data_IF_799382799612
#
_entry.id   IF_799382799612
#
_cell.length_a   1.000
_cell.length_b   1.000
_cell.length_c   1.000
_cell.angle_alpha   90.00
_cell.angle_beta   90.00
_cell.angle_gamma   90.00
#
_symmetry.space_group_name_H-M   'P 1'
#
loop_
_entity.id
_entity.type
_entity.pdbx_description
1 polymer ?
#
# COMPACT_ATOMS: atom_id res chain seq x y z
N UNK A 1 -14.05 0.27 -25.56
CA UNK A 1 -13.36 -0.95 -26.42
C UNK A 1 -13.32 -1.39 -24.82
N UNK A 2 -13.28 -3.28 -25.07
CA UNK A 2 -13.22 -4.27 -24.51
C UNK A 2 -11.34 -3.83 -24.06
N UNK A 3 -10.98 -3.35 -22.31
CA UNK A 3 -9.74 -3.00 -21.84
C UNK A 3 -8.70 -4.69 -22.81
N UNK A 4 -8.13 -4.41 -23.65
CA UNK A 4 -7.42 -5.57 -23.80
C UNK A 4 -5.50 -5.41 -22.89
N UNK A 5 -6.07 -5.94 -21.89
CA UNK A 5 -4.93 -5.71 -20.76
C UNK A 5 -3.65 -6.66 -21.46
N UNK A 6 -2.45 -6.05 -21.65
CA UNK A 6 -1.49 -6.77 -21.79
C UNK A 6 -1.29 -7.95 -21.13
N UNK A 7 -0.81 -8.86 -21.46
CA UNK A 7 -0.75 -10.40 -20.23
C UNK A 7 0.95 -9.91 -19.49
N UNK A 8 1.50 -9.12 -19.72
CA UNK A 8 2.88 -8.25 -19.88
C UNK A 8 2.55 -7.31 -19.72
N UNK A 9 2.08 -6.35 -18.72
CA UNK A 9 1.64 -4.87 -18.64
C UNK A 9 2.77 -4.90 -18.14
N UNK A 10 3.21 -3.10 -18.13
CA UNK A 10 4.14 -2.78 -17.12
C UNK A 10 4.28 -2.19 -16.08
N UNK A 11 2.50 -2.03 -15.51
CA UNK A 11 2.52 -2.12 -13.87
C UNK A 11 2.63 -3.45 -13.31
N UNK A 12 2.36 -4.64 -13.87
CA UNK A 12 2.61 -5.73 -12.88
C UNK A 12 4.23 -6.29 -13.42
N UNK A 13 5.23 -5.34 -14.09
CA UNK A 13 6.29 -6.19 -14.73
C UNK A 13 6.97 -6.51 -13.32
N UNK A 14 7.07 -5.41 -12.38
CA UNK A 14 8.13 -6.43 -11.45
C UNK A 14 7.54 -7.61 -10.54
N UNK A 15 6.19 -8.11 -11.05
CA UNK A 15 5.91 -9.62 -10.81
C UNK A 15 6.28 -10.56 -11.90
N UNK A 16 6.11 -10.06 -13.62
CA UNK A 16 6.15 -11.14 -13.95
C UNK A 16 8.18 -11.45 -14.59
N UNK A 17 9.09 -10.47 -14.04
CA UNK A 17 10.34 -10.45 -14.48
C UNK A 17 10.72 -11.12 -13.29
N UNK A 18 10.47 -10.98 -12.24
CA UNK A 18 11.00 -11.95 -11.19
C UNK A 18 10.70 -13.72 -11.21
N UNK A 19 8.86 -13.56 -11.37
CA UNK A 19 8.27 -14.62 -11.41
C UNK A 19 7.63 -15.10 -12.53
N UNK A 20 8.51 -15.21 -13.49
CA UNK A 20 7.87 -15.33 -14.93
C UNK A 20 6.56 -16.38 -15.07
N UNK A 21 6.71 -17.60 -14.74
CA UNK A 21 5.44 -18.14 -14.48
C UNK A 21 4.26 -17.76 -13.83
N UNK A 22 4.25 -16.55 -13.05
CA UNK A 22 2.47 -15.74 -12.68
C UNK A 22 2.07 -15.52 -13.88
N UNK A 23 2.69 -15.02 -15.02
CA UNK A 23 1.86 -14.15 -15.84
C UNK A 23 0.63 -14.77 -16.38
N UNK A 24 1.32 -16.34 -16.71
CA UNK A 24 -0.38 -17.32 -17.36
C UNK A 24 -0.94 -17.95 -15.96
N UNK A 25 -0.26 -17.85 -14.69
CA UNK A 25 -0.96 -18.18 -13.65
C UNK A 25 -2.06 -17.52 -13.65
N UNK A 26 -2.11 -16.37 -13.78
CA UNK A 26 -2.99 -15.35 -12.92
C UNK A 26 -4.19 -15.42 -13.81
N UNK A 27 -3.97 -15.72 -15.20
CA UNK A 27 -5.03 -16.20 -16.29
C UNK A 27 -5.99 -16.60 -15.53
N UNK A 28 -6.23 -17.85 -14.87
CA UNK A 28 -6.92 -18.92 -14.36
C UNK A 28 -8.02 -17.77 -13.10
N UNK A 29 -7.44 -16.89 -12.75
CA UNK A 29 -8.21 -16.20 -11.65
C UNK A 29 -8.87 -15.05 -11.99
N UNK A 30 -10.24 -14.62 -11.11
CA UNK A 30 -11.17 -13.44 -11.40
C UNK A 30 -10.11 -12.38 -11.51
N UNK A 31 -10.07 -11.31 -12.90
CA UNK A 31 -9.72 -10.12 -12.44
C UNK A 31 -10.82 -8.97 -12.17
N UNK A 32 -10.86 -8.69 -10.85
CA UNK A 32 -12.07 -8.26 -10.26
C UNK A 32 -10.87 -6.72 -9.84
N UNK A 33 -11.82 -5.58 -10.00
CA UNK A 33 -11.47 -4.34 -9.75
C UNK A 33 -11.65 -4.29 -8.61
N UNK A 34 -10.72 -3.08 -7.96
CA UNK A 34 -11.26 -2.69 -6.30
C UNK A 34 -11.50 -1.45 -6.54
N UNK A 35 -12.31 -0.83 -5.01
CA UNK A 35 -12.59 0.69 -4.94
C UNK A 35 -11.24 0.99 -5.42
N UNK A 36 -10.34 0.88 -4.53
CA UNK A 36 -8.79 1.27 -4.93
C UNK A 36 -8.25 1.93 -6.37
N UNK A 37 -8.46 0.77 -6.92
CA UNK A 37 -8.27 0.86 -8.74
C UNK A 37 -9.51 1.64 -9.44
N UNK A 38 -10.57 1.69 -9.27
CA UNK A 38 -11.38 2.58 -9.32
C UNK A 38 -11.26 3.99 -9.13
N UNK A 39 -11.02 4.46 -7.92
CA UNK A 39 -10.33 5.41 -7.20
C UNK A 39 -9.51 5.94 -8.22
N UNK A 40 -8.29 5.12 -8.24
CA UNK A 40 -7.10 5.14 -8.88
C UNK A 40 -7.29 6.07 -10.30
N UNK A 41 -8.11 5.26 -11.11
CA UNK A 41 -8.42 5.63 -12.61
C UNK A 41 -9.03 7.08 -12.61
N UNK A 42 -9.89 7.43 -11.71
CA UNK A 42 -10.84 8.94 -11.64
C UNK A 42 -10.02 9.58 -11.24
N UNK A 43 -8.52 9.78 -10.36
CA UNK A 43 -7.38 10.37 -10.41
C UNK A 43 -6.65 11.00 -11.22
N UNK A 44 -6.16 9.76 -12.44
CA UNK A 44 -5.83 10.14 -13.26
C UNK A 44 -6.36 10.47 -14.76
N UNK A 45 -7.31 10.31 -14.48
CA UNK A 45 -8.91 11.52 -15.62
C UNK A 45 -8.75 12.84 -15.19
N UNK A 46 -8.35 13.01 -13.83
CA UNK A 46 -8.83 14.28 -13.52
C UNK A 46 -7.25 15.26 -13.64
N UNK A 47 -6.28 14.28 -12.86
CA UNK A 47 -4.58 14.57 -13.58
C UNK A 47 -4.47 15.19 -14.87
N UNK A 48 -4.86 13.88 -15.88
CA UNK A 48 -4.96 14.27 -17.41
C UNK A 48 -5.49 15.49 -17.76
N UNK A 49 -7.00 15.82 -17.31
CA UNK A 49 -7.58 17.11 -17.65
C UNK A 49 -6.30 18.43 -17.06
N UNK A 50 -6.34 18.21 -16.04
CA UNK A 50 -5.75 19.28 -15.19
C UNK A 50 -4.43 19.82 -16.54
N UNK A 51 -3.38 18.93 -16.79
CA UNK A 51 -2.59 19.11 -18.08
C UNK A 51 -3.14 19.89 -18.88
N UNK A 52 -4.27 18.73 -19.57
CA UNK A 52 -4.13 19.10 -20.64
C UNK A 52 -4.90 20.65 -20.68
N UNK A 53 -5.74 21.04 -19.96
CA UNK A 53 -6.13 22.00 -19.65
C UNK A 53 -4.99 22.93 -19.37
N UNK A 54 -3.69 22.78 -18.37
CA UNK A 54 -2.36 23.96 -18.79
C UNK A 54 -1.77 23.91 -20.40
N UNK A 55 -2.08 23.00 -20.86
CA UNK A 55 -1.44 22.85 -22.61
C UNK A 55 -2.62 23.29 -23.50
N UNK A 56 -3.20 24.38 -23.32
CA UNK A 56 -4.24 25.17 -23.78
C UNK A 56 -4.96 24.49 -25.02
N UNK A 57 -5.08 22.68 -24.33
CA UNK A 57 -6.23 21.96 -25.04
C UNK A 57 -7.25 22.07 -24.62
N UNK A 58 -8.52 21.66 -25.85
CA UNK A 58 -10.07 21.91 -25.39
C UNK A 58 -10.45 20.39 -25.03
N UNK A 59 -10.41 20.19 -23.71
CA UNK A 59 -11.01 18.93 -23.39
C UNK A 59 -12.38 19.13 -21.85
N UNK A 60 -13.06 18.58 -21.84
CA UNK A 60 -14.05 18.69 -20.46
C UNK A 60 -13.52 17.58 -19.80
N UNK A 61 -13.89 18.51 -18.35
CA UNK A 61 -13.53 17.80 -17.12
C UNK A 61 -14.31 16.65 -17.05
N UNK A 62 -13.73 15.21 -16.26
CA UNK A 62 -14.18 14.20 -16.28
C UNK A 62 -15.32 14.65 -14.14
N UNK A 63 -15.95 13.62 -14.43
CA UNK A 63 -17.16 13.45 -13.13
C UNK A 63 -16.91 12.27 -12.71
N UNK A 64 -16.47 11.55 -11.35
CA UNK A 64 -16.27 10.59 -10.78
C UNK A 64 -17.19 10.64 -9.90
N UNK A 65 -17.91 9.59 -8.75
CA UNK A 65 -18.25 9.25 -7.84
C UNK A 65 -16.99 9.55 -6.66
N UNK A 66 -15.74 9.05 -6.55
CA UNK A 66 -14.55 8.90 -5.47
C UNK A 66 -14.03 10.26 -6.03
N UNK A 67 -14.63 11.58 -6.50
CA UNK A 67 -13.58 12.74 -6.78
C UNK A 67 -14.22 13.70 -5.04
N UNK A 68 -13.03 13.99 -4.47
CA UNK A 68 -13.10 14.36 -3.22
C UNK A 68 -11.92 15.81 -3.19
N UNK A 69 -11.89 16.53 -2.26
CA UNK A 69 -10.85 17.74 -1.68
C UNK A 69 -9.55 17.21 -1.50
N UNK A 70 -9.43 15.48 -1.08
CA UNK A 70 -8.35 14.79 -1.33
C UNK A 70 -7.61 15.08 -2.72
N UNK A 71 -8.53 14.08 -3.17
CA UNK A 71 -8.16 13.82 -4.72
C UNK A 71 -7.92 14.89 -5.46
N UNK A 72 -8.59 16.41 -5.24
CA UNK A 72 -8.25 17.39 -5.93
C UNK A 72 -6.72 17.94 -5.76
N UNK A 73 -6.58 17.95 -4.27
CA UNK A 73 -5.29 18.54 -3.66
C UNK A 73 -3.98 17.21 -4.38
N UNK A 74 -4.26 16.30 -4.03
CA UNK A 74 -3.61 14.78 -4.52
C UNK A 74 -2.93 15.53 -6.03
N UNK A 75 -4.16 15.31 -7.16
CA UNK A 75 -3.90 15.86 -8.74
C UNK A 75 -3.62 17.48 -8.98
N UNK A 76 -3.71 18.30 -7.63
CA UNK A 76 -2.81 19.45 -7.94
C UNK A 76 -1.97 18.86 -8.36
N UNK A 77 -1.03 18.73 -6.52
CA UNK A 77 0.65 18.21 -6.83
C UNK A 77 0.57 17.37 -7.87
N UNK A 78 0.48 16.59 -8.51
CA UNK A 78 0.79 15.96 -10.02
C UNK A 78 1.36 17.07 -10.75
N UNK A 79 0.02 17.91 -10.98
CA UNK A 79 -0.11 18.28 -12.20
C UNK A 79 1.03 19.70 -11.98
N UNK A 80 1.16 20.15 -10.98
CA UNK A 80 1.87 21.58 -10.68
C UNK A 80 3.10 20.99 -10.68
N UNK A 81 3.79 19.60 -10.24
CA UNK A 81 5.01 19.07 -10.60
C UNK A 81 5.60 19.22 -11.87
N UNK A 82 4.69 18.30 -13.12
CA UNK A 82 4.29 18.56 -14.45
C UNK A 82 5.06 19.98 -15.04
N UNK A 83 3.76 20.62 -14.56
CA UNK A 83 4.02 22.14 -15.31
C UNK A 83 5.16 22.94 -14.46
N UNK A 84 6.19 22.70 -13.40
CA UNK A 84 6.95 22.85 -12.98
C UNK A 84 8.20 22.57 -13.76
N UNK A 85 8.45 21.41 -14.14
CA UNK A 85 9.06 20.94 -14.87
C UNK A 85 8.87 21.55 -16.42
N UNK A 86 7.94 21.59 -16.71
CA UNK A 86 7.81 21.79 -18.34
C UNK A 86 8.52 23.69 -18.38
N UNK A 87 8.14 24.47 -17.55
CA UNK A 87 8.21 25.91 -17.76
C UNK A 87 9.92 25.89 -17.54
N UNK A 88 10.32 24.67 -16.19
CA UNK A 88 12.11 24.82 -16.28
C UNK A 88 12.41 24.51 -17.72
N UNK A 89 11.79 23.68 -18.04
CA UNK A 89 12.64 23.21 -19.49
C UNK A 89 12.44 24.25 -20.30
N UNK A 90 11.42 24.69 -20.50
CA UNK A 90 10.97 26.17 -21.91
C UNK A 90 12.31 27.01 -21.43
N UNK A 91 12.91 27.15 -20.50
CA UNK A 91 14.22 28.15 -19.97
C UNK A 91 15.14 27.72 -21.05
N UNK A 92 15.37 26.50 -21.37
CA UNK A 92 16.48 26.38 -22.41
C UNK A 92 16.06 25.85 -24.08
N UNK A 93 14.91 25.12 -23.85
CA UNK A 93 14.27 24.41 -24.84
C UNK A 93 13.16 25.44 -24.96
N UNK A 94 12.95 26.03 -25.57
CA UNK A 94 11.60 26.92 -26.15
C UNK A 94 10.17 26.35 -26.82
N UNK A 95 10.18 25.01 -27.70
CA UNK A 95 9.33 24.21 -27.53
C UNK A 95 9.69 22.50 -27.51
N UNK A 96 9.56 22.67 -26.13
CA UNK A 96 9.77 20.74 -25.89
C UNK A 96 8.55 20.37 -26.02
N UNK A 97 8.50 19.08 -26.71
CA UNK A 97 7.36 17.83 -27.05
C UNK A 97 6.74 17.83 -25.99
N UNK A 98 5.49 18.01 -25.35
CA UNK A 98 4.85 17.50 -24.32
C UNK A 98 3.93 16.97 -24.49
N UNK A 99 3.40 15.61 -24.33
CA UNK A 99 2.33 14.37 -24.37
C UNK A 99 2.02 13.75 -23.08
N UNK A 100 0.45 13.61 -23.05
CA UNK A 100 -0.45 13.28 -21.95
C UNK A 100 -0.79 12.29 -22.37
N UNK A 101 -1.17 11.14 -21.53
CA UNK A 101 -2.02 9.93 -21.87
C UNK A 101 -1.05 9.20 -23.00
N UNK A 102 0.15 9.54 -23.26
CA UNK A 102 0.96 9.03 -24.09
C UNK A 102 0.79 7.49 -24.33
N UNK A 103 0.40 6.12 -25.62
CA UNK A 103 0.26 5.27 -25.40
C UNK A 103 1.76 4.62 -26.19
N UNK A 104 2.64 3.86 -24.76
CA UNK A 104 3.64 3.29 -25.02
C UNK A 104 3.86 1.81 -25.42
N UNK A 105 4.62 1.66 -26.53
CA UNK A 105 4.29 0.66 -26.94
C UNK A 105 6.05 -0.16 -27.45
N UNK A 106 6.37 -1.18 -26.32
CA UNK A 106 7.04 -1.81 -26.45
C UNK A 106 7.56 -3.36 -26.84
N UNK A 107 6.13 -3.55 -27.55
CA UNK A 107 6.00 -4.69 -27.98
C UNK A 107 7.19 -5.38 -28.68
N UNK A 108 8.10 -4.85 -29.36
CA UNK A 108 9.18 -5.27 -30.11
C UNK A 108 10.50 -6.18 -28.70
N UNK A 109 10.11 -5.51 -27.85
CA UNK A 109 10.71 -6.52 -26.34
C UNK A 109 9.91 -7.43 -25.84
N UNK A 110 8.44 -7.06 -25.53
CA UNK A 110 7.59 -7.88 -25.02
C UNK A 110 6.47 -8.16 -25.48
N UNK A 111 6.33 -9.43 -25.98
CA UNK A 111 4.92 -9.86 -26.84
C UNK A 111 3.62 -9.05 -26.04
N UNK A 112 2.97 -8.13 -26.90
CA UNK A 112 1.70 -7.43 -26.30
C UNK A 112 1.73 -6.45 -25.56
N UNK A 113 3.17 -6.20 -25.55
CA UNK A 113 3.93 -4.89 -24.35
C UNK A 113 3.29 -3.40 -24.80
N UNK A 114 2.38 -3.20 -23.48
CA UNK A 114 2.40 -1.46 -24.07
C UNK A 114 1.85 -1.17 -22.45
N UNK A 115 1.57 0.56 -22.23
CA UNK A 115 1.49 0.71 -21.78
C UNK A 115 1.19 2.42 -21.91
N UNK A 116 0.18 2.91 -21.00
CA UNK A 116 -0.06 4.29 -20.99
C UNK A 116 0.82 5.86 -20.05
N UNK A 117 1.75 6.50 -20.54
CA UNK A 117 2.73 7.06 -19.68
C UNK A 117 1.44 8.34 -19.47
N UNK A 118 1.97 8.56 -18.34
CA UNK A 118 0.67 9.88 -17.77
C UNK A 118 1.60 11.30 -19.07
N UNK A 119 2.43 11.29 -18.31
CA UNK A 119 3.31 12.48 -18.78
C UNK A 119 4.39 12.09 -19.89
N UNK A 120 4.73 12.33 -21.07
CA UNK A 120 5.88 12.30 -21.51
C UNK A 120 6.55 13.79 -21.76
N UNK A 121 7.65 14.04 -22.41
CA UNK A 121 8.44 14.76 -22.22
C UNK A 121 9.71 14.81 -22.90
N UNK A 122 9.98 15.77 -24.10
CA UNK A 122 11.01 15.23 -24.86
C UNK A 122 11.67 16.69 -25.37
N UNK A 123 12.73 16.76 -24.46
CA UNK A 123 13.68 17.99 -24.87
C UNK A 123 15.23 18.03 -24.45
N UNK A 124 16.00 18.70 -25.32
CA UNK A 124 17.65 19.00 -24.78
C UNK A 124 17.81 17.60 -25.43
N UNK A 125 17.64 16.42 -25.94
CA UNK A 125 18.23 15.34 -26.11
C UNK A 125 18.12 14.67 -24.51
N UNK A 126 17.08 14.99 -23.78
CA UNK A 126 16.22 14.11 -22.68
C UNK A 126 14.92 13.50 -22.87
N UNK A 127 14.99 12.19 -22.69
CA UNK A 127 13.40 12.06 -22.15
C UNK A 127 12.76 12.03 -21.26
N UNK A 128 11.93 12.33 -20.72
CA UNK A 128 10.98 12.42 -19.05
C UNK A 128 10.04 11.55 -19.79
N UNK A 129 9.53 10.43 -18.68
CA UNK A 129 8.10 9.87 -18.58
C UNK A 129 7.92 10.10 -16.99
N UNK A 130 7.05 10.27 -16.51
CA UNK A 130 6.01 10.58 -15.44
C UNK A 130 4.91 10.56 -15.20
N UNK A 131 5.18 9.24 -14.01
CA UNK A 131 3.62 8.29 -14.14
C UNK A 131 3.27 8.81 -11.99
N UNK A 132 2.15 9.17 -12.23
CA UNK A 132 0.89 9.44 -11.07
C UNK A 132 0.74 8.18 -10.41
N UNK A 133 0.79 8.14 -8.78
CA UNK A 133 0.60 7.21 -8.05
C UNK A 133 -0.13 7.72 -7.22
N UNK A 134 -1.67 6.66 -6.82
CA UNK A 134 -2.45 7.40 -6.08
C UNK A 134 -3.41 6.15 -4.92
N UNK A 135 -2.14 5.69 -5.07
CA UNK A 135 -2.09 4.54 -3.85
C UNK A 135 -1.36 5.13 -2.46
N UNK A 136 -2.27 4.41 -1.27
CA UNK A 136 -1.69 5.31 0.29
C UNK A 136 -0.95 4.42 0.64
N UNK A 137 -0.81 2.65 0.40
CA UNK A 137 -1.13 1.54 1.13
C UNK A 137 0.81 0.94 0.85
N UNK A 138 1.23 1.47 -0.81
CA UNK A 138 2.65 1.19 -0.91
C UNK A 138 3.39 2.02 -1.55
N UNK A 139 4.90 2.41 -0.76
CA UNK A 139 5.53 3.57 -1.24
C UNK A 139 6.36 2.87 -2.42
N UNK A 140 6.46 3.85 -3.65
CA UNK A 140 6.76 3.38 -5.20
C UNK A 140 8.22 4.20 -4.90
N UNK A 141 9.32 3.59 -5.42
CA UNK A 141 10.66 4.19 -5.66
C UNK A 141 10.62 3.85 -7.65
N UNK A 142 11.23 5.24 -7.98
CA UNK A 142 11.22 4.90 -8.94
C UNK A 142 13.05 4.74 -9.88
N UNK A 143 13.82 4.17 -8.83
CA UNK A 143 15.13 3.90 -8.93
C UNK A 143 15.42 2.36 -9.22
N UNK A 144 15.59 1.91 -10.37
CA UNK A 144 15.49 0.95 -11.36
C UNK A 144 14.05 0.15 -11.65
N UNK A 145 12.78 1.21 -11.49
CA UNK A 145 11.52 0.93 -11.26
C UNK A 145 11.19 0.01 -12.66
N UNK A 146 10.61 -1.22 -12.74
CA UNK A 146 10.84 -2.04 -14.30
C UNK A 146 9.40 -1.47 -14.95
N UNK A 147 8.62 -0.76 -14.52
CA UNK A 147 7.54 -0.33 -15.12
C UNK A 147 7.52 0.84 -15.67
N UNK A 148 8.39 1.76 -14.87
CA UNK A 148 9.16 3.34 -15.54
C UNK A 148 9.92 3.10 -16.88
N UNK A 149 10.87 1.91 -16.33
CA UNK A 149 12.15 1.65 -18.21
C UNK A 149 11.33 1.20 -18.61
N UNK A 150 10.04 -0.05 -18.72
CA UNK A 150 9.64 -0.18 -20.13
C UNK A 150 8.51 0.89 -20.97
N UNK A 151 8.26 2.33 -19.80
CA UNK A 151 7.76 2.65 -20.26
C UNK A 151 8.43 4.10 -21.41
N UNK A 152 9.79 4.53 -20.41
CA UNK A 152 10.70 4.60 -21.03
C UNK A 152 11.40 4.14 -22.91
N UNK A 153 11.01 2.38 -22.49
CA UNK A 153 11.84 2.02 -24.09
C UNK A 153 10.61 2.19 -24.48
N UNK A 154 9.39 1.76 -24.68
CA UNK A 154 8.25 2.43 -25.23
C UNK A 154 8.32 3.88 -26.14
N UNK A 155 8.71 4.50 -25.17
CA UNK A 155 8.55 6.11 -25.62
C UNK A 155 9.82 6.42 -26.50
N UNK A 156 11.08 5.50 -26.27
CA UNK A 156 12.12 6.16 -27.05
C UNK A 156 12.04 5.16 -28.65
N UNK A 157 11.36 3.97 -27.93
CA UNK A 157 11.24 3.17 -29.65
C UNK A 157 10.36 4.18 -30.57
N UNK A 158 9.52 4.99 -29.91
CA UNK A 158 8.46 5.89 -30.40
C UNK A 158 9.15 6.73 -30.77
N UNK A 159 10.01 7.62 -30.48
CA UNK A 159 10.63 8.75 -30.75
C UNK A 159 11.92 8.84 -31.17
N UNK A 160 12.91 7.82 -30.67
CA UNK A 160 14.62 8.15 -30.24
C UNK A 160 14.74 7.99 -31.88
N UNK A 161 14.05 7.42 -33.17
CA UNK A 161 14.52 7.98 -34.89
C UNK A 161 14.07 9.44 -34.59
N UNK A 162 13.60 10.55 -34.41
CA UNK A 162 13.37 11.67 -34.26
C UNK A 162 14.16 12.50 -33.72
N UNK A 163 14.46 12.11 -32.59
CA UNK A 163 14.64 13.22 -31.42
C UNK A 163 16.26 12.55 -31.00
N UNK A 164 17.43 13.44 -31.54
CA UNK A 164 18.43 12.41 -30.74
C UNK A 164 18.49 12.50 -29.33
N UNK A 165 17.91 11.76 -28.74
CA UNK A 165 17.58 11.32 -26.66
C UNK A 165 18.64 10.60 -26.21
N UNK A 166 19.52 11.08 -25.68
CA UNK A 166 20.65 10.47 -24.92
C UNK A 166 20.30 9.87 -23.21
N UNK A 167 19.52 10.55 -22.92
CA UNK A 167 19.14 10.01 -21.17
C UNK A 167 17.88 10.04 -21.27
N UNK A 168 17.81 9.26 -20.11
CA UNK A 168 16.38 9.04 -19.74
C UNK A 168 15.99 9.55 -18.37
N UNK A 169 14.58 10.10 -17.81
CA UNK A 169 14.78 10.95 -16.90
C UNK A 169 13.43 10.57 -16.39
N UNK A 170 12.88 10.05 -15.73
CA UNK A 170 11.60 8.55 -14.93
C UNK A 170 11.44 9.52 -13.60
N UNK A 171 10.16 9.65 -13.55
CA UNK A 171 9.69 10.49 -11.85
C UNK A 171 8.22 9.38 -11.79
N UNK A 172 8.02 9.00 -10.21
CA UNK A 172 6.77 8.56 -10.09
C UNK A 172 6.32 10.06 -8.95
N UNK A 173 5.31 10.35 -9.15
CA UNK A 173 4.52 10.97 -8.12
C UNK A 173 3.66 10.73 -7.47
N UNK A 174 3.79 10.64 -6.25
CA UNK A 174 2.90 9.61 -4.89
C UNK A 174 2.66 10.62 -3.93
N UNK A 175 1.29 11.43 -4.30
CA UNK A 175 1.37 12.61 -3.06
C UNK A 175 0.69 12.17 -1.58
N UNK A 176 0.03 11.44 -2.04
CA UNK A 176 -0.58 10.50 -0.55
C UNK A 176 0.88 9.81 0.23
N UNK A 177 1.65 9.61 -0.20
CA UNK A 177 2.89 9.30 0.39
C UNK A 177 4.31 10.61 0.44
N UNK A 178 3.76 11.68 0.52
CA UNK A 178 4.65 12.99 0.05
C UNK A 178 6.06 12.55 -0.54
N UNK A 179 6.02 11.42 -2.06
CA UNK A 179 6.81 10.84 -2.37
C UNK A 179 6.87 11.16 -3.72
N UNK A 180 7.89 11.82 -3.72
CA UNK A 180 8.41 12.28 -5.59
C UNK A 180 10.05 11.59 -5.65
N UNK A 181 10.01 10.75 -6.49
CA UNK A 181 11.08 9.70 -6.90
C UNK A 181 11.31 10.09 -8.86
N UNK A 182 12.21 10.13 -8.61
CA UNK A 182 13.41 10.54 -9.71
C UNK A 182 14.29 9.57 -10.22
N UNK A 183 14.33 8.90 -11.31
CA UNK A 183 15.55 7.81 -11.42
C UNK A 183 16.27 8.47 -12.94
N UNK A 184 17.22 8.79 -13.15
CA UNK A 184 17.90 8.83 -14.86
C UNK A 184 18.79 7.95 -14.89
N UNK A 185 19.36 7.52 -16.49
CA UNK A 185 20.05 6.70 -16.69
C UNK A 185 20.48 7.49 -18.37
N UNK A 186 21.33 6.50 -18.72
CA UNK A 186 21.64 6.46 -20.04
C UNK A 186 20.42 5.94 -21.08
N UNK A 187 20.36 6.12 -22.23
CA UNK A 187 19.70 5.11 -22.89
C UNK A 187 20.60 4.07 -23.50
N UNK A 188 21.81 3.98 -23.41
CA UNK A 188 22.40 2.71 -23.84
C UNK A 188 22.29 1.83 -22.31
N UNK A 189 22.18 1.96 -21.22
CA UNK A 189 22.06 1.57 -20.07
C UNK A 189 20.57 0.83 -20.22
N UNK A 190 19.46 1.43 -19.90
CA UNK A 190 18.51 1.32 -20.66
C UNK A 190 18.16 -0.01 -22.16
N UNK A 191 18.67 0.21 -23.11
CA UNK A 191 18.55 -0.87 -23.81
C UNK A 191 19.67 -2.15 -23.53
N UNK A 192 20.50 -1.75 -22.85
CA UNK A 192 21.45 -3.14 -22.44
C UNK A 192 20.25 -3.92 -21.26
N UNK A 193 19.38 -3.34 -20.39
CA UNK A 193 18.75 -4.18 -19.44
C UNK A 193 17.61 -4.82 -20.33
N UNK A 194 16.97 -3.41 -21.40
CA UNK A 194 15.59 -4.40 -21.82
C UNK A 194 16.34 -5.40 -23.02
N UNK A 195 17.46 -6.00 -23.81
CA UNK A 195 17.94 -6.89 -24.14
C UNK A 195 18.53 -7.90 -23.16
N UNK A 196 19.19 -7.64 -22.37
CA UNK A 196 20.30 -8.43 -20.98
C UNK A 196 18.96 -9.25 -20.18
N UNK A 197 18.07 -8.56 -19.72
CA UNK A 197 17.25 -8.72 -18.72
C UNK A 197 15.95 -8.84 -18.83
N UNK A 198 15.57 -7.75 -19.91
CA UNK A 198 13.90 -8.00 -19.97
C UNK A 198 13.39 -9.05 -21.51
N UNK A 199 14.00 -8.99 -22.38
CA UNK A 199 13.38 -9.60 -23.24
C UNK A 199 13.32 -11.00 -23.40
N UNK A 200 14.35 -11.98 -22.31
CA UNK A 200 14.43 -13.43 -22.34
C UNK A 200 13.72 -13.45 -21.33
N UNK A 201 13.18 -12.84 -19.98
CA UNK A 201 12.05 -13.43 -19.28
C UNK A 201 11.06 -13.07 -19.88
N UNK A 202 10.72 -12.10 -20.51
CA UNK A 202 9.46 -11.83 -21.22
C UNK A 202 8.94 -12.44 -22.41
N UNK A 203 10.07 -13.28 -22.52
CA UNK A 203 9.91 -14.61 -23.55
C UNK A 203 9.38 -15.78 -22.78
N UNK A 204 9.94 -15.92 -21.59
CA UNK A 204 9.74 -17.36 -20.83
C UNK A 204 8.26 -16.88 -19.90
N UNK A 205 7.54 -15.85 -19.61
CA UNK A 205 6.94 -15.51 -18.66
C UNK A 205 5.52 -15.53 -19.86
N UNK A 206 5.81 -14.78 -21.18
CA UNK A 206 4.73 -15.15 -22.26
C UNK A 206 4.34 -16.34 -22.39
N UNK A 207 5.15 -17.49 -22.33
CA UNK A 207 5.48 -19.05 -22.29
C UNK A 207 4.61 -19.85 -21.21
N UNK A 208 4.62 -18.94 -20.15
CA UNK A 208 4.28 -19.20 -18.67
C UNK A 208 5.14 -20.32 -18.38
N UNK A 209 6.88 -20.15 -18.65
CA UNK A 209 7.93 -20.95 -18.10
C UNK A 209 8.34 -20.29 -16.96
N UNK A 210 9.54 -20.97 -16.61
CA UNK A 210 10.25 -20.71 -15.76
C UNK A 210 9.83 -21.07 -14.41
N UNK A 211 10.74 -20.87 -13.29
CA UNK A 211 10.21 -21.44 -11.86
C UNK A 211 9.63 -20.37 -10.90
N UNK A 212 9.05 -20.55 -10.24
CA UNK A 212 7.94 -20.08 -9.25
C UNK A 212 8.62 -19.25 -8.17
N UNK A 213 8.84 -18.05 -8.34
CA UNK A 213 9.62 -17.73 -7.36
C UNK A 213 8.73 -16.64 -6.51
N UNK A 214 8.78 -16.92 -5.41
CA UNK A 214 8.40 -15.95 -4.14
C UNK A 214 8.65 -14.70 -3.59
N UNK A 215 8.27 -13.72 -3.65
CA UNK A 215 8.73 -12.42 -3.34
C UNK A 215 7.94 -11.36 -2.60
N UNK A 216 8.31 -10.29 -2.81
CA UNK A 216 7.14 -8.93 -2.41
C UNK A 216 6.14 -8.51 -3.88
N UNK A 217 6.62 -9.34 -4.93
CA UNK A 217 5.43 -8.98 -6.05
C UNK A 217 4.30 -10.12 -5.59
N UNK A 218 4.40 -11.10 -4.76
CA UNK A 218 3.23 -11.69 -4.92
C UNK A 218 2.11 -11.23 -4.39
N UNK A 219 2.16 -9.49 -3.25
CA UNK A 219 1.23 -9.35 -2.53
C UNK A 219 0.12 -9.15 -3.65
N UNK A 220 0.58 -8.65 -4.80
CA UNK A 220 -0.76 -8.61 -5.89
C UNK A 220 -0.67 -9.42 -6.77
N UNK A 221 -0.12 -10.58 -6.81
CA UNK A 221 -0.51 -12.02 -7.63
C UNK A 221 -1.93 -12.00 -7.42
N UNK A 222 -2.68 -12.27 -8.55
CA UNK A 222 -4.24 -13.47 -7.62
C UNK A 222 -4.14 -15.00 -7.74
N UNK A 223 -2.83 -15.27 -8.14
CA UNK A 223 -2.58 -16.31 -7.69
C UNK A 223 -2.36 -16.80 -6.40
N UNK A 224 -1.27 -16.11 -5.67
CA UNK A 224 -1.27 -16.25 -4.37
C UNK A 224 -1.39 -17.00 -3.21
N UNK A 225 -3.25 -17.30 -3.42
CA UNK A 225 -3.58 -17.90 -2.07
C UNK A 225 -3.57 -19.42 -2.84
N UNK A 226 -3.23 -19.90 -4.00
CA UNK A 226 -3.66 -21.30 -4.24
C UNK A 226 -1.63 -21.41 -5.23
N UNK A 227 -0.34 -20.96 -4.90
CA UNK A 227 0.77 -20.75 -5.42
C UNK A 227 1.31 -21.82 -4.46
N UNK A 228 1.66 -23.09 -4.72
CA UNK A 228 2.62 -23.82 -4.25
C UNK A 228 3.72 -23.31 -3.95
N UNK A 229 4.93 -22.35 -4.30
CA UNK A 229 6.02 -21.73 -4.33
C UNK A 229 5.79 -21.07 -2.98
N UNK A 230 4.61 -20.57 -2.88
CA UNK A 230 4.15 -19.48 -1.48
C UNK A 230 3.95 -20.55 -0.73
N UNK A 231 3.00 -21.28 -0.65
CA UNK A 231 3.14 -22.73 0.16
C UNK A 231 3.69 -23.28 1.00
N UNK A 232 5.01 -23.82 -0.22
CA UNK A 232 6.34 -23.90 0.01
C UNK A 232 7.13 -23.37 1.11
N UNK A 233 7.55 -22.24 0.54
CA UNK A 233 8.06 -20.60 1.34
C UNK A 233 7.64 -20.97 2.75
N UNK A 234 6.52 -20.38 2.84
CA UNK A 234 5.50 -20.35 4.15
C UNK A 234 5.86 -21.61 5.30
N UNK A 235 5.86 -22.90 4.35
CA UNK A 235 6.40 -24.12 5.26
C UNK A 235 7.83 -24.04 5.97
N UNK A 236 8.36 -23.58 4.64
CA UNK A 236 10.12 -23.98 4.67
C UNK A 236 10.52 -23.01 5.92
N UNK A 237 9.97 -21.70 5.89
CA UNK A 237 10.25 -20.99 7.49
C UNK A 237 9.59 -21.33 8.74
N UNK A 238 8.19 -21.87 8.36
CA UNK A 238 8.11 -22.47 9.74
C UNK A 238 8.99 -23.86 9.99
N UNK A 239 9.65 -24.66 9.38
CA UNK A 239 10.44 -25.69 9.56
C UNK A 239 11.82 -25.16 9.65
N UNK A 240 12.52 -24.21 9.48
CA UNK A 240 13.67 -23.64 9.34
C UNK A 240 13.83 -22.87 10.98
N UNK A 241 12.75 -22.19 11.30
CA UNK A 241 12.82 -20.96 12.53
C UNK A 241 12.16 -21.61 13.36
N UNK A 242 11.07 -22.51 13.43
CA UNK A 242 10.34 -22.93 14.48
C UNK A 242 10.30 -24.93 15.58
N UNK A 243 11.19 -25.74 14.40
CA UNK A 243 11.39 -27.09 15.48
C UNK A 243 12.43 -26.96 15.88
N UNK A 244 12.83 -26.82 17.32
CA UNK A 244 13.56 -27.59 18.27
C UNK A 244 12.33 -28.05 19.60
N UNK A 245 12.33 -30.05 19.43
CA UNK A 245 11.23 -30.30 20.73
C UNK A 245 12.46 -29.93 21.87
N UNK A 246 11.48 -29.85 22.64
CA UNK A 246 11.56 -29.51 24.33
C UNK A 246 12.30 -28.38 24.77
N UNK A 247 11.07 -27.94 25.15
CA UNK A 247 11.51 -27.18 26.80
C UNK A 247 10.46 -26.46 27.32
N UNK A 248 10.35 -27.22 28.13
CA UNK A 248 8.94 -26.52 29.67
C UNK A 248 7.97 -25.79 29.01
N UNK A 249 6.39 -26.43 29.57
CA UNK A 249 5.55 -25.86 29.41
C UNK A 249 5.49 -25.15 30.48
N UNK A 250 4.53 -23.63 30.37
CA UNK A 250 4.65 -22.60 31.14
C UNK A 250 3.43 -22.52 31.32
N UNK A 251 2.59 -22.77 32.70
CA UNK A 251 0.92 -22.46 33.15
C UNK A 251 1.05 -20.93 32.77
N UNK A 252 0.17 -20.46 31.63
CA UNK A 252 -0.38 -19.39 31.67
C UNK A 252 -1.84 -19.45 32.21
N UNK A 253 -1.70 -18.45 33.34
CA UNK A 253 -3.53 -17.92 33.86
C UNK A 253 -4.25 -17.21 32.24
N UNK A 254 -5.00 -17.82 31.87
CA UNK A 254 -6.03 -17.28 30.86
C UNK A 254 -6.14 -15.47 31.42
N UNK A 255 -6.06 -14.57 31.08
CA UNK A 255 -7.23 -13.57 31.26
C UNK A 255 -7.77 -13.77 29.95
N UNK A 256 -9.24 -13.66 30.00
CA UNK A 256 -10.03 -13.66 28.88
C UNK A 256 -10.29 -11.77 28.13
N UNK A 257 -10.16 -12.24 26.71
CA UNK A 257 -10.75 -11.27 26.15
C UNK A 257 -10.99 -11.35 24.93
N UNK A 258 -11.69 -11.01 24.50
CA UNK A 258 -13.22 -11.19 23.41
C UNK A 258 -12.66 -11.22 21.66
N UNK A 259 -11.60 -11.92 21.69
CA UNK A 259 -10.85 -12.19 20.27
C UNK A 259 -10.32 -13.75 20.53
N UNK A 260 -10.61 -14.56 21.50
CA UNK A 260 -10.44 -15.80 21.79
C UNK A 260 -11.32 -16.28 22.45
N UNK A 261 -12.17 -16.95 21.46
CA UNK A 261 -13.12 -18.14 22.01
C UNK A 261 -12.36 -19.05 21.91
N UNK A 262 -12.88 -19.88 23.22
CA UNK A 262 -12.00 -21.08 23.44
C UNK A 262 -11.75 -22.09 22.35
N UNK A 263 -10.27 -21.88 21.91
CA UNK A 263 -9.50 -22.38 20.74
C UNK A 263 -8.95 -23.54 21.67
N UNK A 264 -9.38 -25.21 21.52
CA UNK A 264 -8.73 -25.90 21.75
C UNK A 264 -8.01 -26.25 21.26
N UNK A 265 -6.16 -25.67 21.36
CA UNK A 265 -5.32 -25.73 20.22
C UNK A 265 -5.32 -27.62 20.27
N UNK A 266 -4.87 -28.13 19.30
CA UNK A 266 -4.56 -29.08 18.81
C UNK A 266 -2.73 -29.47 19.02
N UNK A 267 -2.95 -30.03 20.33
CA UNK A 267 -1.33 -30.16 21.12
C UNK A 267 -0.53 -30.84 20.61
N UNK A 268 -1.07 -31.89 19.23
CA UNK A 268 -0.26 -32.55 18.22
C UNK A 268 0.51 -31.60 17.39
N UNK A 269 0.24 -30.30 16.98
CA UNK A 269 0.68 -29.28 16.12
C UNK A 269 2.00 -28.87 17.14
N UNK A 270 3.06 -28.40 15.65
CA UNK A 270 3.89 -28.07 16.69
C UNK A 270 4.04 -26.20 17.35
N UNK A 271 4.09 -26.00 18.19
CA UNK A 271 4.27 -24.69 18.81
C UNK A 271 5.33 -23.46 18.49
N UNK A 272 5.00 -22.55 18.34
CA UNK A 272 5.73 -21.59 18.14
C UNK A 272 6.74 -21.25 19.07
N UNK A 273 7.99 -21.36 18.89
CA UNK A 273 9.45 -20.63 19.76
C UNK A 273 9.03 -19.14 20.24
N UNK A 274 9.05 -19.30 21.53
CA UNK A 274 8.95 -17.64 22.19
C UNK A 274 9.58 -16.66 21.59
N UNK A 275 9.07 -15.60 21.19
CA UNK A 275 10.03 -14.66 20.75
C UNK A 275 11.22 -13.61 21.11
N UNK A 276 10.99 -14.07 22.70
CA UNK A 276 12.24 -14.12 23.60
C UNK A 276 13.45 -15.21 23.83
N UNK A 277 13.15 -16.33 22.89
CA UNK A 277 13.97 -17.03 22.50
C UNK A 277 14.79 -16.66 21.10
N UNK A 278 14.83 -16.05 20.39
CA UNK A 278 15.20 -15.49 18.98
C UNK A 278 16.39 -14.09 18.93
N UNK A 279 17.05 -14.27 18.61
CA UNK A 279 17.82 -13.22 18.62
C UNK A 279 17.09 -11.73 18.07
N UNK A 280 17.68 -10.63 18.09
CA UNK A 280 17.36 -9.76 17.82
C UNK A 280 17.42 -9.37 16.41
N UNK A 281 18.92 -9.87 15.40
CA UNK A 281 18.87 -9.90 14.42
C UNK A 281 18.47 -10.93 13.76
N UNK A 282 17.97 -11.47 13.71
CA UNK A 282 17.56 -13.15 13.03
C UNK A 282 15.98 -12.51 13.15
N UNK A 283 15.40 -12.02 14.19
CA UNK A 283 13.45 -11.18 14.24
C UNK A 283 13.73 -10.34 12.93
N UNK A 284 14.58 -9.58 13.16
CA UNK A 284 14.76 -8.40 12.45
C UNK A 284 14.99 -8.31 10.88
N UNK A 285 15.72 -10.02 10.35
CA UNK A 285 15.66 -10.49 8.89
C UNK A 285 14.53 -11.18 8.58
N UNK A 286 13.39 -11.86 9.78
CA UNK A 286 12.41 -12.24 9.40
C UNK A 286 10.99 -11.21 9.17
N UNK A 287 11.50 -10.15 10.04
CA UNK A 287 9.58 -9.37 9.79
C UNK A 287 9.33 -9.48 8.35
N UNK A 288 10.22 -8.72 7.54
CA UNK A 288 9.52 -8.75 6.31
C UNK A 288 8.98 -10.04 5.67
N UNK A 289 8.96 -10.89 6.19
CA UNK A 289 8.58 -12.48 5.38
C UNK A 289 7.84 -12.92 5.97
N UNK A 290 7.97 -12.40 7.73
CA UNK A 290 6.21 -12.96 8.74
C UNK A 290 5.64 -11.70 8.11
N UNK A 291 5.61 -10.89 7.59
CA UNK A 291 4.28 -9.54 7.54
C UNK A 291 3.85 -10.30 5.77
N UNK A 292 4.68 -10.56 5.06
CA UNK A 292 4.00 -11.52 4.17
C UNK A 292 3.09 -12.55 4.34
N UNK A 293 3.44 -13.85 5.08
CA UNK A 293 2.98 -14.33 5.39
C UNK A 293 1.67 -14.13 6.58
N UNK A 294 2.06 -13.37 6.98
CA UNK A 294 0.63 -12.97 7.69
C UNK A 294 -0.53 -12.12 7.15
N UNK A 295 -0.33 -11.32 5.66
CA UNK A 295 -0.72 -11.19 4.48
C UNK A 295 -1.22 -11.95 3.97
N UNK A 296 -0.64 -13.27 3.54
CA UNK A 296 -0.95 -14.63 3.04
C UNK A 296 -2.12 -15.42 3.37
N UNK A 297 -1.70 -15.42 5.33
CA UNK A 297 -3.30 -16.01 6.26
C UNK A 297 -3.84 -15.63 5.98
N UNK A 298 -4.12 -13.85 6.12
CA UNK A 298 -5.37 -13.45 6.05
C UNK A 298 -6.33 -13.61 4.40
N UNK A 299 -5.10 -13.66 3.57
CA UNK A 299 -6.15 -14.05 2.23
C UNK A 299 -6.45 -14.98 2.07
N UNK A 300 -5.71 -16.14 2.61
CA UNK A 300 -6.63 -17.52 2.84
C UNK A 300 -8.13 -17.68 3.47
N UNK A 301 -7.85 -16.59 4.68
CA UNK A 301 -9.19 -16.51 5.45
C UNK A 301 -10.05 -15.73 4.91
N UNK A 302 -9.81 -14.94 4.20
CA UNK A 302 -11.32 -13.81 3.16
C UNK A 302 -11.43 -14.63 2.10
N UNK A 303 -10.65 -15.80 1.35
CA UNK A 303 -10.91 -16.49 -0.02
C UNK A 303 -12.15 -17.74 0.54
N UNK A 304 -11.21 -18.81 1.93
CA UNK A 304 -12.38 -19.48 1.96
C UNK A 304 -13.33 -19.14 2.55
N UNK A 305 -13.33 -17.72 3.44
CA UNK A 305 -14.79 -16.76 4.16
C UNK A 305 -15.68 -16.78 2.47
N UNK A 306 -15.13 -16.32 1.65
CA UNK A 306 -16.22 -16.11 0.44
C UNK A 306 -16.20 -17.46 -0.19
N UNK A 307 -15.68 -18.25 -0.52
CA UNK A 307 -16.35 -19.55 -0.91
C UNK A 307 -16.78 -20.19 -0.36
N UNK A 308 -17.15 -19.98 1.43
CA UNK A 308 -18.29 -20.76 1.97
C UNK A 308 -19.38 -20.32 2.04
N UNK A 309 -19.39 -17.84 2.22
CA UNK A 309 -20.64 -17.34 2.52
C UNK A 309 -21.25 -17.41 0.49
N UNK A 310 -20.80 -16.83 0.19
CA UNK A 310 -21.04 -16.36 -1.37
C UNK A 310 -21.37 -17.56 -2.30
N UNK A 311 -20.80 -19.02 -2.13
CA UNK A 311 -20.84 -20.21 -3.14
C UNK A 311 -21.21 -21.32 -1.92
N UNK A 312 -21.60 -21.21 -1.13
CA UNK A 312 -21.88 -22.27 -0.19
C UNK A 312 -21.49 -23.29 0.01
N UNK A 313 -19.55 -23.63 -0.06
CA UNK A 313 -18.87 -24.45 -0.49
C UNK A 313 -18.45 -24.75 1.40
N UNK A 314 -18.63 -25.79 1.94
CA UNK A 314 -18.07 -26.09 2.93
C UNK A 314 -16.70 -26.87 3.16
N UNK A 315 -16.02 -26.97 4.44
CA UNK A 315 -14.94 -26.99 4.90
C UNK A 315 -15.01 -27.50 6.12
N UNK A 316 -14.22 -28.72 5.81
CA UNK A 316 -14.49 -29.53 7.14
C UNK A 316 -13.34 -29.03 8.59
N UNK A 317 -14.24 -29.24 9.32
CA UNK A 317 -13.86 -28.15 10.49
C UNK A 317 -14.41 -27.16 10.96
N UNK A 318 -14.91 -26.71 9.66
CA UNK A 318 -15.47 -25.19 9.73
C UNK A 318 -16.79 -25.00 8.97
N UNK A 319 -17.23 -24.17 10.29
CA UNK A 319 -18.95 -23.46 9.77
C UNK A 319 -18.99 -22.27 9.56
N UNK A 320 -19.75 -21.90 8.71
CA UNK A 320 -20.26 -20.43 8.41
C UNK A 320 -21.64 -20.23 9.60
N UNK A 321 -21.24 -18.77 10.49
CA UNK A 321 -22.15 -18.84 11.49
C UNK A 321 -22.96 -17.37 11.10
N UNK A 322 -23.57 -16.90 11.60
CA UNK A 322 -24.25 -15.22 11.54
C UNK A 322 -22.93 -14.96 12.57
N UNK A 323 -21.93 -13.60 11.74
CA UNK A 323 -20.95 -12.72 12.83
C UNK A 323 -22.16 -12.57 14.50
N UNK A 324 -21.19 -12.03 15.18
CA UNK A 324 -22.09 -11.59 16.54
C UNK A 324 -22.78 -10.66 15.94
N UNK A 325 -23.67 -10.36 15.96
CA UNK A 325 -24.87 -9.10 16.28
C UNK A 325 -24.80 -8.35 17.79
N UNK A 326 -23.56 -7.09 17.17
CA UNK A 326 -23.87 -6.04 18.25
C UNK A 326 -25.38 -5.74 18.49
N UNK A 327 -26.03 -5.57 19.81
CA UNK A 327 -27.31 -4.67 20.32
C UNK A 327 -26.95 -3.15 20.04
N UNK A 328 -27.78 -2.80 19.07
CA UNK A 328 -28.00 -1.35 18.78
C UNK A 328 -29.52 -0.49 18.93
N UNK A 329 -29.04 0.33 19.97
CA UNK A 329 -30.57 1.40 20.54
C UNK A 329 -31.41 1.29 18.83
N UNK A 330 -32.63 0.64 18.78
CA UNK A 330 -33.51 0.97 17.45
C UNK A 330 -34.05 2.50 16.99
N UNK A 331 -34.63 3.23 18.36
CA UNK A 331 -34.44 4.68 18.56
C UNK A 331 -34.08 4.92 19.64
N UNK A 332 -32.79 6.11 19.29
CA UNK A 332 -32.62 6.60 20.67
C UNK A 332 -33.47 7.54 21.63
N UNK A 333 -34.49 7.59 21.25
CA UNK A 333 -35.56 8.99 21.96
C UNK A 333 -36.30 7.87 22.92
N UNK A 334 -36.83 6.74 21.94
CA UNK A 334 -38.12 5.99 22.55
C UNK A 334 -36.91 5.40 23.95
N UNK A 335 -35.83 4.51 23.66
CA UNK A 335 -35.23 3.96 24.33
C UNK A 335 -34.75 5.09 26.09
N UNK A 336 -34.42 6.54 25.34
CA UNK A 336 -34.59 7.69 26.31
C UNK A 336 -35.71 7.96 27.35
N UNK A 337 -36.82 8.05 26.94
CA UNK A 337 -38.52 7.71 27.41
C UNK A 337 -38.58 7.10 28.41
N UNK A 338 -38.34 5.17 27.81
CA UNK A 338 -38.62 4.40 28.54
C UNK A 338 -37.79 4.23 29.63
N UNK A 339 -36.22 4.75 29.77
CA UNK A 339 -35.32 5.24 31.26
C UNK A 339 -35.58 5.78 31.96
N UNK A 340 -36.15 7.10 31.71
CA UNK A 340 -36.55 8.22 32.10
C UNK A 340 -38.09 7.80 33.00
N UNK A 341 -38.85 7.59 32.08
CA UNK A 341 -40.06 6.80 32.60
C UNK A 341 -39.70 5.54 34.03
N UNK A 342 -38.96 4.77 33.54
CA UNK A 342 -38.69 3.51 34.71
C UNK A 342 -37.83 4.02 35.56
N UNK A 343 -37.22 5.67 35.68
CA UNK A 343 -36.46 6.15 36.78
C UNK A 343 -35.36 5.89 36.64
N UNK A 344 -34.43 6.05 35.82
CA UNK A 344 -33.34 6.17 35.16
C UNK A 344 -32.65 7.18 34.53
N UNK A 345 -32.53 8.73 35.43
CA UNK A 345 -32.58 9.61 35.03
C UNK A 345 -30.31 10.15 34.37
N UNK A 346 -29.64 8.87 34.38
CA UNK A 346 -28.37 9.44 33.76
C UNK A 346 -27.98 8.28 32.67
N UNK A 347 -28.73 8.68 31.80
CA UNK A 347 -28.59 7.86 30.71
C UNK A 347 -27.41 8.23 29.02
N UNK A 348 -27.28 9.46 29.58
CA UNK A 348 -25.93 10.04 28.14
C UNK A 348 -24.10 10.46 29.56
N UNK A 349 -23.58 9.69 28.29
CA UNK A 349 -22.16 10.15 28.31
C UNK A 349 -22.33 11.72 28.62
N UNK A 350 -22.22 12.05 29.34
CA UNK A 350 -21.31 13.62 29.67
C UNK A 350 -19.54 13.60 29.65
N UNK A 351 -19.25 14.24 28.21
CA UNK A 351 -17.65 14.60 28.43
C UNK A 351 -17.26 15.85 28.30
N UNK A 352 -16.10 16.18 29.21
CA UNK A 352 -15.47 17.36 29.23
C UNK A 352 -14.80 17.70 27.68
N UNK A 353 -15.16 19.38 27.66
CA UNK A 353 -14.66 19.93 26.76
C UNK A 353 -12.89 19.99 26.46
N UNK A 354 -12.61 19.91 25.01
CA UNK A 354 -10.77 19.45 25.17
C UNK A 354 -10.26 20.80 25.59
N UNK A 355 -9.15 20.57 25.85
CA UNK A 355 -8.03 21.80 26.57
C UNK A 355 -7.99 22.72 25.35
N UNK A 356 -8.13 23.00 23.91
CA UNK A 356 -7.85 23.73 23.24
C UNK A 356 -8.99 24.96 23.22
N UNK A 357 -10.59 24.06 23.61
CA UNK A 357 -12.11 24.64 23.47
C UNK A 357 -11.86 25.41 25.00
N UNK A 358 -11.75 25.17 26.43
CA UNK A 358 -11.41 25.37 27.42
C UNK A 358 -10.05 26.88 27.69
N UNK A 359 -9.01 26.60 26.25
CA UNK A 359 -8.18 27.97 26.40
C UNK A 359 -8.88 28.99 25.81
N UNK A 360 -9.86 28.67 24.78
CA UNK A 360 -10.40 29.60 23.95
C UNK A 360 -11.37 30.45 25.08
N UNK A 361 -12.15 29.44 25.55
CA UNK A 361 -13.68 30.07 26.44
C UNK A 361 -13.27 30.72 27.22
N UNK A 362 -11.71 30.37 28.21
CA UNK A 362 -11.94 31.60 29.37
C UNK A 362 -10.41 32.15 28.93
N UNK A 363 -9.65 32.41 28.18
CA UNK A 363 -8.73 32.52 27.00
C UNK A 363 -7.04 31.91 27.90
N UNK A 364 -6.30 31.70 27.53
CA UNK A 364 -5.09 30.98 27.89
C UNK A 364 -4.13 31.42 29.38
N UNK A 365 -4.59 32.88 29.39
CA UNK A 365 -3.90 33.10 30.82
C UNK A 365 -4.70 32.67 31.76
N UNK A 366 -6.13 32.76 31.83
CA UNK A 366 -6.76 32.53 33.08
C UNK A 366 -7.01 30.89 32.86
N UNK A 367 -7.01 30.47 31.85
CA UNK A 367 -6.86 28.97 31.99
C UNK A 367 -5.59 28.06 32.57
N UNK A 368 -4.61 28.90 31.90
CA UNK A 368 -3.64 28.38 33.21
C UNK A 368 -3.24 28.91 35.02
N UNK A 369 -3.97 29.94 34.73
CA UNK A 369 -4.35 30.57 36.22
C UNK A 369 -5.41 29.68 37.05
N UNK A 370 -6.71 29.29 36.19
CA UNK A 370 -7.97 28.26 37.67
C UNK A 370 -7.56 27.14 36.83
N UNK A 371 -7.07 26.55 35.74
CA UNK A 371 -7.29 25.00 35.42
C UNK A 371 -5.87 24.45 35.16
N UNK A 372 -4.81 25.26 34.73
CA UNK A 372 -3.58 24.95 34.52
C UNK A 372 -2.72 23.87 35.72
N UNK A 373 -3.60 24.14 37.41
CA UNK A 373 -3.17 22.84 38.34
C UNK A 373 -3.70 21.72 38.04
N UNK A 374 -4.60 21.36 36.79
CA UNK A 374 -5.52 20.16 36.74
C UNK A 374 -5.25 19.83 35.50
N UNK A 375 -4.11 20.29 34.50
CA UNK A 375 -3.14 20.15 33.29
C UNK A 375 -2.37 19.11 33.59
N UNK A 376 -3.05 17.92 33.31
CA UNK A 376 -0.97 17.33 33.87
C UNK A 376 -0.71 17.46 32.02
N UNK A 377 0.70 17.18 31.58
CA UNK A 377 0.92 16.84 30.54
C UNK A 377 2.19 15.54 30.79
N UNK A 378 0.91 14.27 30.76
CA UNK A 378 1.61 12.84 30.84
C UNK A 378 2.80 13.21 30.30
N UNK A 379 4.14 12.25 30.63
CA UNK A 379 5.14 12.13 29.76
C UNK A 379 5.10 11.44 28.66
N UNK A 380 5.52 11.68 27.37
CA UNK A 380 5.36 10.92 26.35
C UNK A 380 5.46 8.89 26.30
N UNK A 381 4.73 8.82 25.99
CA UNK A 381 4.69 6.69 26.54
C UNK A 381 6.22 6.58 25.76
N UNK A 382 7.06 6.21 26.68
CA UNK A 382 8.30 5.90 26.73
C UNK A 382 8.29 5.29 25.20
N UNK A 383 9.33 5.62 24.23
CA UNK A 383 9.30 4.62 22.85
C UNK A 383 10.65 4.23 22.66
N UNK A 384 10.67 2.64 22.63
CA UNK A 384 12.24 2.56 22.59
C UNK A 384 12.42 2.89 21.13
N UNK A 385 14.08 3.63 21.36
CA UNK A 385 14.08 4.38 20.00
C UNK A 385 15.74 3.69 19.66
N UNK A 386 16.14 4.05 18.48
CA UNK A 386 17.60 3.41 18.67
C UNK A 386 18.57 4.55 18.76
N UNK A 387 19.70 4.46 19.47
CA UNK A 387 20.78 5.38 19.85
C UNK A 387 21.13 6.09 19.20
N UNK A 388 20.96 6.10 17.86
CA UNK A 388 21.02 7.62 16.90
C UNK A 388 19.84 8.71 16.92
N UNK A 389 19.17 7.93 18.15
CA UNK A 389 17.93 9.28 18.56
C UNK A 389 18.21 10.11 19.28
N UNK A 390 17.73 11.49 19.43
CA UNK A 390 18.94 12.75 19.55
C UNK A 390 18.33 12.99 21.14
N UNK A 391 16.89 12.25 21.52
CA UNK A 391 16.33 12.37 22.88
C UNK A 391 16.74 11.56 24.11
N UNK A 392 17.60 12.18 25.30
CA UNK A 392 17.89 11.74 25.90
C UNK A 392 17.64 10.58 26.57
N UNK A 393 18.29 9.46 27.05
CA UNK A 393 17.52 8.31 28.13
C UNK A 393 17.16 8.75 29.43
N UNK A 394 15.75 7.86 29.63
CA UNK A 394 14.77 8.06 30.88
C UNK A 394 15.85 7.39 31.71
N UNK A 395 16.23 7.66 32.89
CA UNK A 395 16.42 7.26 34.11
C UNK A 395 15.19 6.07 35.04
N UNK A 396 15.10 4.77 34.49
CA UNK A 396 14.30 3.75 34.82
C UNK A 396 13.66 3.01 36.30
N UNK A 397 15.13 3.86 36.93
CA UNK A 397 14.68 3.53 38.74
C UNK A 397 13.48 3.91 39.52
N UNK A 398 12.64 5.18 38.82
CA UNK A 398 12.20 6.10 39.85
C UNK A 398 10.65 6.10 39.23
N UNK A 399 9.81 5.41 38.04
CA UNK A 399 8.72 4.97 38.06
C UNK A 399 7.45 4.18 38.97
N UNK A 400 7.59 3.89 39.88
CA UNK A 400 6.60 3.48 40.62
C UNK A 400 5.63 3.40 41.11
N UNK A 401 5.59 5.24 40.51
CA UNK A 401 3.72 5.71 40.93
C UNK A 401 3.10 6.39 39.63
N UNK A 402 2.45 5.96 39.65
CA UNK A 402 1.11 6.55 39.05
C UNK A 402 0.43 5.35 37.63
N UNK A 403 0.21 4.48 37.89
CA UNK A 403 -1.16 3.80 37.30
C UNK A 403 -2.09 3.78 38.54
N UNK A 404 -2.78 5.61 38.72
CA UNK A 404 -4.08 5.75 39.87
C UNK A 404 -5.20 6.26 38.57
N UNK A 405 -5.64 5.17 38.34
CA UNK A 405 -6.99 4.83 37.55
C UNK A 405 -8.27 5.74 37.94
N UNK A 406 -8.62 5.87 37.06
CA UNK A 406 -10.36 6.98 37.10
C UNK A 406 -10.59 8.91 37.41
N UNK A 407 -11.43 9.02 36.89
CA UNK A 407 -12.49 8.47 35.84
C UNK A 407 -12.94 9.45 35.02
#
# INVERSE_FOLDING_TARGET
>A
MPEVHAILSASSSKRWLNCTPSARLEQNFPNESSVYAEEGTAAHALGEYKLRKYLHERVKRPTSEYEDEEMEANTDIYAEFIISTVERIKETCPHPLVMVEERLDYSHLVPQGFGTGDCVIIADGTLYVMDYKNGKGVFVNCDHNPQMMLYALGAYHAYGYLYSIKKVSMTIIQPRLENISTFECSVEELLDWAETYVRPRAKLAFEGKGEQVPGDWCRFCRARTSCKACADEAMALVKEEFLDLDAGVLEDETEETDATASFDPDTSVPTFKSPALLSKTDIEKMLPTLNRIESWIEAIFAYVSSEAINHGVSWDGYKVVEGRSKRQFLDTKSVVAAAEKAGYTDIYKTELISLTAFEKLMGKKKFQEILGEYVVKPPGKLALVPDSDLREAVDLQTAEDEFAVLD
#
